data_IF_270261627386
#
_entry.id   IF_270261627386
#
_cell.length_a   1.000
_cell.length_b   1.000
_cell.length_c   1.000
_cell.angle_alpha   90.00
_cell.angle_beta   90.00
_cell.angle_gamma   90.00
#
_symmetry.space_group_name_H-M   'P 1'
#
loop_
_entity.id
_entity.type
_entity.pdbx_description
1 polymer ?
#
# COMPACT_ATOMS: atom_id res chain seq x y z
N UNK A 1 -18.12 -13.40 19.81
CA UNK A 1 -17.28 -13.02 18.26
C UNK A 1 -16.55 -14.04 18.12
N UNK A 2 -16.41 -14.88 16.68
CA UNK A 2 -16.33 -15.85 16.02
C UNK A 2 -14.72 -16.19 15.48
N UNK A 3 -14.09 -17.50 15.73
CA UNK A 3 -13.02 -17.62 15.24
C UNK A 3 -12.61 -17.40 13.84
N UNK A 4 -13.80 -17.68 12.96
CA UNK A 4 -13.48 -17.90 11.49
C UNK A 4 -14.80 -17.94 11.15
N UNK A 5 -15.06 -17.25 9.49
CA UNK A 5 -16.77 -16.91 8.64
C UNK A 5 -16.89 -18.61 8.31
N UNK A 6 -16.35 -19.60 8.28
CA UNK A 6 -16.76 -20.62 7.90
C UNK A 6 -16.99 -21.39 9.47
N UNK A 7 -16.46 -21.33 10.54
CA UNK A 7 -16.45 -21.65 11.95
C UNK A 7 -15.67 -23.02 11.50
N UNK A 8 -14.83 -23.53 11.13
CA UNK A 8 -13.94 -24.99 10.68
C UNK A 8 -13.29 -25.28 11.90
N UNK A 9 -12.82 -24.60 13.12
CA UNK A 9 -11.52 -24.55 14.05
C UNK A 9 -10.41 -23.92 13.70
N UNK A 10 -9.36 -24.04 14.13
CA UNK A 10 -7.96 -23.65 14.32
C UNK A 10 -7.68 -23.82 12.69
N UNK A 11 -6.80 -22.91 12.04
CA UNK A 11 -6.37 -23.05 10.74
C UNK A 11 -5.62 -24.20 10.69
N UNK A 12 -4.90 -24.25 11.23
CA UNK A 12 -3.92 -25.41 11.56
C UNK A 12 -4.31 -26.62 11.23
N UNK A 13 -5.36 -27.77 12.47
CA UNK A 13 -5.76 -28.56 12.85
C UNK A 13 -6.85 -28.89 11.38
N UNK A 14 -7.22 -27.50 10.94
CA UNK A 14 -8.28 -27.84 9.31
C UNK A 14 -6.91 -28.06 8.31
N UNK A 15 -6.00 -27.49 7.84
CA UNK A 15 -5.03 -27.49 6.72
C UNK A 15 -4.46 -28.63 6.70
N UNK A 16 -4.25 -29.46 8.46
CA UNK A 16 -3.35 -30.78 8.16
C UNK A 16 -4.62 -31.76 7.71
N UNK A 17 -5.98 -31.58 7.49
CA UNK A 17 -6.61 -32.51 6.78
C UNK A 17 -6.56 -32.31 5.49
N UNK A 18 -5.76 -31.16 4.32
CA UNK A 18 -5.88 -31.42 3.45
C UNK A 18 -5.14 -32.58 2.80
N UNK A 19 -5.13 -32.75 1.57
CA UNK A 19 -4.85 -33.81 0.66
C UNK A 19 -3.45 -33.57 0.50
N UNK A 20 -2.89 -32.15 0.66
CA UNK A 20 -1.50 -32.00 0.56
C UNK A 20 -1.10 -30.84 1.51
N UNK A 21 -1.45 -31.23 2.86
CA UNK A 21 -1.49 -30.08 3.65
C UNK A 21 -0.15 -29.10 3.70
N UNK A 22 0.04 -27.89 3.47
CA UNK A 22 0.68 -26.75 4.00
C UNK A 22 2.22 -27.03 4.75
N UNK A 23 2.93 -26.70 4.39
CA UNK A 23 4.42 -26.43 5.58
C UNK A 23 3.94 -25.45 6.50
N UNK A 24 3.99 -25.78 7.73
CA UNK A 24 3.74 -25.32 9.19
C UNK A 24 4.49 -23.72 9.15
N UNK A 25 5.25 -23.39 8.52
CA UNK A 25 6.08 -22.41 8.39
C UNK A 25 5.26 -21.49 7.47
N UNK A 26 4.76 -22.26 6.25
CA UNK A 26 4.01 -21.27 5.65
C UNK A 26 2.38 -20.66 5.95
N UNK A 27 2.19 -21.78 6.87
CA UNK A 27 0.70 -21.14 7.88
C UNK A 27 1.30 -20.53 8.50
N UNK A 28 2.38 -19.92 9.58
CA UNK A 28 2.81 -19.31 10.50
C UNK A 28 2.70 -17.86 10.05
N UNK A 29 3.53 -18.08 8.58
CA UNK A 29 3.79 -16.64 7.91
C UNK A 29 2.67 -16.12 7.44
N UNK A 30 1.35 -16.78 6.78
CA UNK A 30 0.20 -16.26 6.62
C UNK A 30 -0.44 -15.91 7.46
N UNK A 31 -0.57 -16.64 8.86
CA UNK A 31 -1.47 -15.93 10.20
C UNK A 31 -0.55 -14.90 10.86
N UNK A 32 0.73 -14.56 10.91
CA UNK A 32 1.61 -13.07 11.15
C UNK A 32 0.95 -12.13 9.95
N UNK A 33 1.02 -12.34 8.74
CA UNK A 33 0.72 -11.79 7.88
C UNK A 33 -0.90 -11.09 8.18
N UNK A 34 -1.97 -12.22 8.01
CA UNK A 34 -3.22 -11.54 8.57
C UNK A 34 -3.30 -11.03 9.63
N UNK A 35 -2.48 -10.95 10.82
CA UNK A 35 -2.50 -10.39 12.08
C UNK A 35 -1.59 -9.29 11.74
N UNK A 36 -0.93 -8.68 10.90
CA UNK A 36 0.20 -7.41 10.99
C UNK A 36 -0.95 -6.86 10.29
N UNK A 37 -1.92 -7.31 9.36
CA UNK A 37 -2.74 -6.58 8.61
C UNK A 37 -4.20 -5.74 9.45
N UNK A 38 -3.87 -6.44 10.57
CA UNK A 38 -5.35 -6.42 11.44
C UNK A 38 -6.52 -6.93 10.75
N UNK A 39 -6.29 -7.90 10.55
CA UNK A 39 -7.29 -8.93 10.47
C UNK A 39 -7.71 -9.75 11.18
N UNK A 40 -6.82 -10.50 11.51
CA UNK A 40 -6.93 -11.06 13.07
C UNK A 40 -6.25 -10.41 14.32
N UNK A 41 -7.17 -10.98 15.33
CA UNK A 41 -5.96 -11.32 16.49
C UNK A 41 -5.11 -11.66 16.98
N UNK A 42 -4.17 -11.36 18.01
CA UNK A 42 -3.23 -12.80 18.47
C UNK A 42 -4.32 -14.15 18.58
N UNK A 43 -5.16 -13.46 18.82
CA UNK A 43 -6.11 -15.23 19.64
C UNK A 43 -6.41 -16.01 18.25
N UNK A 44 -6.02 -15.32 16.80
CA UNK A 44 -6.42 -16.35 15.96
C UNK A 44 -8.08 -15.70 15.78
N UNK A 45 -8.67 -14.76 16.03
CA UNK A 45 -10.18 -14.45 16.33
C UNK A 45 -10.35 -13.33 14.89
N UNK A 46 -11.34 -13.50 14.20
CA UNK A 46 -11.72 -11.97 12.73
C UNK A 46 -12.03 -10.88 14.00
N UNK A 47 -10.70 -10.15 13.43
CA UNK A 47 -11.61 -8.60 13.59
C UNK A 47 -12.70 -8.04 12.64
N UNK A 48 -13.49 -7.43 12.90
CA UNK A 48 -14.33 -6.33 11.91
C UNK A 48 -14.04 -6.08 10.26
N UNK A 49 -12.32 -5.86 10.52
CA UNK A 49 -12.01 -5.75 9.40
C UNK A 49 -12.06 -7.16 8.34
N UNK A 50 -11.03 -7.99 9.48
CA UNK A 50 -10.86 -9.86 9.12
C UNK A 50 -12.46 -10.01 8.26
N UNK A 51 -13.47 -9.76 9.05
CA UNK A 51 -14.78 -10.15 8.52
C UNK A 51 -15.26 -9.65 7.43
N UNK A 52 -14.85 -8.61 6.74
CA UNK A 52 -15.09 -8.17 5.87
C UNK A 52 -14.07 -8.22 4.54
N UNK A 53 -12.95 -8.36 4.85
CA UNK A 53 -11.69 -8.72 4.28
C UNK A 53 -12.56 -10.66 3.39
N UNK A 54 -12.84 -11.11 4.55
CA UNK A 54 -13.07 -12.59 3.89
C UNK A 54 -14.40 -12.29 2.87
N UNK A 55 -15.15 -11.66 3.00
CA UNK A 55 -16.05 -11.66 2.02
C UNK A 55 -15.79 -10.99 0.39
N UNK A 56 -14.60 -10.40 0.83
CA UNK A 56 -14.18 -9.77 -0.92
C UNK A 56 -13.56 -11.22 -1.39
N UNK A 57 -14.22 -11.08 -3.05
CA UNK A 57 -13.65 -11.95 -3.49
C UNK A 57 -11.74 -11.80 -4.04
N UNK A 58 -10.94 -11.05 -2.91
CA UNK A 58 -9.90 -10.07 -3.69
C UNK A 58 -8.43 -10.49 -2.27
N UNK A 59 -7.20 -10.64 -2.24
CA UNK A 59 -6.39 -10.43 -1.70
C UNK A 59 -7.20 -9.34 -0.66
N UNK A 60 -6.06 -9.55 1.01
CA UNK A 60 -7.03 -9.20 1.95
C UNK A 60 -6.07 -7.57 1.65
N UNK A 61 -4.86 -7.57 1.29
CA UNK A 61 -3.94 -6.12 1.25
C UNK A 61 -4.87 -5.07 0.14
N UNK A 62 -5.74 -5.92 -1.15
CA UNK A 62 -6.21 -5.17 -1.83
C UNK A 62 -7.48 -4.90 -1.26
N UNK A 63 -8.20 -6.06 -0.90
CA UNK A 63 -9.52 -5.50 -0.22
C UNK A 63 -9.31 -4.10 1.30
N UNK A 64 -8.39 -4.43 1.50
CA UNK A 64 -8.46 -3.62 2.84
C UNK A 64 -7.73 -2.03 2.34
N UNK A 65 -6.98 -2.14 1.38
CA UNK A 65 -6.74 -0.83 0.75
C UNK A 65 -8.35 -0.39 0.25
N UNK A 66 -8.78 -0.75 -0.67
CA UNK A 66 -10.22 -0.58 -0.88
C UNK A 66 -11.46 0.02 0.33
N UNK A 67 -11.49 -0.44 1.29
CA UNK A 67 -11.96 -0.25 2.39
C UNK A 67 -11.13 1.00 3.02
N UNK A 68 -10.11 1.02 2.86
CA UNK A 68 -9.15 2.66 3.67
C UNK A 68 -9.59 3.52 2.24
N UNK A 69 -10.13 3.10 1.17
CA UNK A 69 -10.43 4.15 0.12
C UNK A 69 -11.61 5.22 0.28
N UNK A 70 -12.89 4.06 0.66
CA UNK A 70 -13.84 4.32 0.95
C UNK A 70 -13.94 5.27 2.17
N UNK A 71 -13.28 5.29 3.19
CA UNK A 71 -13.39 5.59 4.36
C UNK A 71 -12.75 6.79 4.18
N UNK A 72 -11.45 7.32 3.13
CA UNK A 72 -10.79 8.63 3.25
C UNK A 72 -11.54 9.47 1.96
N UNK A 73 -12.55 8.77 0.96
CA UNK A 73 -13.35 9.41 0.13
C UNK A 73 -12.30 10.01 -0.57
N UNK A 74 -11.08 8.80 -1.28
CA UNK A 74 -10.34 8.80 -2.29
C UNK A 74 -10.30 8.00 -3.46
N UNK A 75 -11.62 7.04 -3.55
CA UNK A 75 -12.10 5.70 -4.23
C UNK A 75 -11.55 5.56 -5.74
N UNK A 76 -11.81 6.31 -6.53
CA UNK A 76 -11.85 6.43 -7.84
C UNK A 76 -10.13 5.98 -8.14
N UNK A 77 -9.11 6.59 -8.03
CA UNK A 77 -7.79 6.55 -8.46
C UNK A 77 -7.26 5.37 -7.49
N UNK A 78 -7.59 5.16 -6.38
CA UNK A 78 -7.49 3.42 -5.34
C UNK A 78 -7.97 2.29 -5.65
N UNK A 79 -8.97 2.42 -7.05
CA UNK A 79 -10.03 1.48 -7.36
C UNK A 79 -8.55 0.75 -8.90
N UNK A 80 -8.56 1.89 -9.47
CA UNK A 80 -7.37 1.73 -10.14
C UNK A 80 -6.47 0.94 -10.21
N UNK A 81 -5.56 1.50 -8.95
CA UNK A 81 -4.38 0.63 -8.34
C UNK A 81 -4.72 -0.58 -7.75
N UNK A 82 -5.80 -0.50 -7.23
CA UNK A 82 -6.00 -2.40 -7.04
C UNK A 82 -6.58 -3.07 -8.21
N UNK A 83 -7.54 -2.65 -8.81
CA UNK A 83 -7.31 -3.55 -9.82
C UNK A 83 -5.69 -3.97 -10.78
N UNK A 84 -5.03 -2.90 -11.32
CA UNK A 84 -3.92 -2.91 -11.81
C UNK A 84 -2.79 -3.95 -10.52
N UNK A 85 -3.16 -3.96 -9.65
CA UNK A 85 -2.11 -5.07 -8.69
C UNK A 85 -2.89 -6.53 -8.97
N UNK A 86 -4.18 -6.43 -8.87
CA UNK A 86 -4.70 -7.61 -9.09
C UNK A 86 -4.66 -8.33 -10.37
N UNK A 87 -4.66 -7.67 -11.60
CA UNK A 87 -4.29 -8.10 -12.57
C UNK A 87 -2.71 -7.60 -13.59
N UNK A 88 -2.49 -6.66 -14.08
CA UNK A 88 -1.13 -6.65 -14.54
C UNK A 88 -1.75 -4.66 -15.02
N UNK A 89 -0.73 -4.28 -14.87
CA UNK A 89 0.05 -2.76 -15.71
C UNK A 89 -0.40 -2.78 -16.93
N UNK A 90 -1.23 -1.66 -17.79
CA UNK A 90 -1.20 -1.36 -19.07
C UNK A 90 -0.68 -1.58 -20.13
N UNK A 91 1.18 -0.86 -19.47
CA UNK A 91 1.79 -0.74 -20.48
C UNK A 91 2.78 -2.10 -21.23
N UNK A 92 2.86 -1.35 -22.39
CA UNK A 92 3.65 -2.82 -23.73
C UNK A 92 5.01 -2.16 -24.14
N UNK A 93 6.31 -3.11 -23.46
CA UNK A 93 7.25 -2.57 -23.89
C UNK A 93 8.04 -3.28 -25.46
N UNK A 94 7.34 -2.90 -26.30
CA UNK A 94 7.86 -2.98 -27.58
C UNK A 94 9.82 -3.27 -27.69
N UNK A 95 10.54 -3.94 -28.20
CA UNK A 95 11.55 -4.28 -28.58
C UNK A 95 12.25 -3.27 -28.95
N UNK A 96 13.60 -2.42 -28.32
CA UNK A 96 14.20 -1.83 -28.64
C UNK A 96 13.34 0.04 -28.21
N UNK A 97 12.08 -0.40 -27.55
CA UNK A 97 11.65 1.06 -27.10
C UNK A 97 11.46 1.54 -25.56
N UNK A 98 12.45 0.29 -25.04
CA UNK A 98 12.71 0.65 -23.42
C UNK A 98 12.21 1.77 -23.05
N UNK A 99 13.08 2.22 -23.36
CA UNK A 99 13.64 3.99 -23.26
C UNK A 99 12.80 4.95 -23.65
N UNK A 100 11.89 4.55 -23.78
CA UNK A 100 10.58 5.71 -24.53
C UNK A 100 9.39 5.29 -23.64
N UNK A 101 9.01 4.51 -23.28
CA UNK A 101 8.03 4.00 -22.09
C UNK A 101 8.20 4.05 -21.10
N UNK A 102 9.63 4.09 -20.57
CA UNK A 102 10.03 4.53 -19.08
C UNK A 102 10.11 6.01 -19.28
N UNK A 103 10.12 6.96 -19.86
CA UNK A 103 9.64 8.35 -20.12
C UNK A 103 8.59 8.77 -20.24
N UNK A 104 7.63 7.63 -20.98
CA UNK A 104 6.02 7.80 -20.91
C UNK A 104 5.55 7.56 -19.04
N UNK A 105 6.15 6.53 -18.89
CA UNK A 105 5.73 6.43 -17.26
C UNK A 105 5.92 7.17 -16.00
N UNK A 106 7.57 8.11 -16.71
CA UNK A 106 8.59 8.43 -15.53
C UNK A 106 6.97 10.52 -16.12
N UNK A 107 6.54 10.64 -16.96
CA UNK A 107 5.49 11.63 -17.34
C UNK A 107 4.30 11.68 -16.48
N UNK A 108 4.21 10.41 -16.65
CA UNK A 108 2.43 10.05 -15.93
C UNK A 108 2.75 10.11 -14.50
N UNK A 109 4.01 9.70 -14.32
CA UNK A 109 4.25 9.63 -12.34
C UNK A 109 4.15 10.83 -11.89
N UNK A 110 4.67 11.88 -12.36
CA UNK A 110 4.97 13.68 -12.34
C UNK A 110 6.34 13.32 -10.73
N UNK A 111 5.56 14.29 -10.34
CA UNK A 111 5.99 14.86 -8.75
C UNK A 111 5.67 13.62 -7.75
N UNK A 112 4.66 12.91 -8.22
CA UNK A 112 4.05 11.84 -6.85
C UNK A 112 5.04 10.70 -7.08
N UNK A 113 6.13 10.34 -7.74
CA UNK A 113 7.50 9.22 -7.61
C UNK A 113 6.86 8.07 -7.18
N UNK A 114 5.57 7.85 -7.47
CA UNK A 114 5.12 6.26 -7.45
C UNK A 114 4.49 5.38 -8.36
N UNK A 115 4.68 4.51 -8.08
CA UNK A 115 4.46 3.18 -9.21
C UNK A 115 3.05 3.23 -9.77
N UNK A 116 2.31 3.24 -8.50
CA UNK A 116 0.91 3.24 -7.95
C UNK A 116 0.45 4.19 -8.72
N UNK A 117 0.48 5.41 -8.07
CA UNK A 117 0.11 6.63 -8.63
C UNK A 117 -0.02 6.79 -10.20
N UNK A 118 1.22 6.40 -10.45
CA UNK A 118 1.50 6.63 -12.21
C UNK A 118 0.23 5.64 -12.60
N UNK A 119 -0.17 4.49 -12.33
CA UNK A 119 -1.12 3.64 -12.72
C UNK A 119 -2.61 4.69 -13.09
N UNK A 120 -2.88 5.04 -11.57
CA UNK A 120 -4.20 5.96 -11.84
C UNK A 120 -4.06 7.41 -12.55
N UNK A 121 -3.18 8.29 -12.68
CA UNK A 121 -2.94 9.53 -13.79
C UNK A 121 -3.10 8.18 -15.26
N UNK A 122 -2.29 7.61 -15.16
CA UNK A 122 -2.66 7.02 -17.08
C UNK A 122 -4.20 6.43 -17.11
N UNK A 123 -4.52 6.07 -16.57
CA UNK A 123 -6.00 5.55 -16.34
C UNK A 123 -7.43 6.63 -16.54
N UNK A 124 -7.00 7.63 -15.70
CA UNK A 124 -7.52 8.86 -15.81
C UNK A 124 -7.66 9.91 -17.04
N UNK A 125 -6.57 9.50 -17.55
CA UNK A 125 -5.87 10.66 -18.88
C UNK A 125 -6.76 9.41 -19.95
N UNK A 126 -6.81 7.91 -19.96
CA UNK A 126 -7.18 7.43 -20.67
C UNK A 126 -8.79 7.70 -20.60
N UNK A 127 -9.45 7.61 -19.28
CA UNK A 127 -10.83 8.03 -19.49
C UNK A 127 -11.11 9.16 -20.37
N UNK A 128 -10.73 10.33 -19.91
CA UNK A 128 -10.70 11.53 -20.66
C UNK A 128 -10.26 11.33 -22.19
N UNK A 129 -9.66 10.63 -22.40
CA UNK A 129 -9.52 10.71 -23.64
C UNK A 129 -10.54 9.80 -25.03
N UNK A 130 -11.45 8.48 -23.69
CA UNK A 130 -12.26 8.00 -24.14
C UNK A 130 -13.07 8.79 -24.83
N UNK A 131 -13.84 9.63 -23.55
CA UNK A 131 -15.06 10.27 -23.87
C UNK A 131 -14.34 11.40 -25.44
N UNK A 132 -13.31 11.64 -25.48
CA UNK A 132 -12.67 12.71 -26.24
C UNK A 132 -12.67 12.15 -28.04
N UNK A 133 -13.27 10.61 -27.81
CA UNK A 133 -13.29 9.61 -28.91
C UNK A 133 -11.71 9.82 -29.25
N UNK A 134 -10.87 9.67 -28.61
CA UNK A 134 -9.34 9.43 -28.79
C UNK A 134 -8.53 8.42 -27.79
N UNK A 135 -9.45 8.15 -27.06
CA UNK A 135 -8.50 6.74 -26.61
C UNK A 135 -7.53 5.53 -27.20
N UNK A 136 -8.10 5.53 -29.01
CA UNK A 136 -7.32 4.65 -29.32
C UNK A 136 -5.41 5.26 -30.19
N UNK A 137 -5.84 6.60 -29.68
CA UNK A 137 -4.84 7.32 -30.48
C UNK A 137 -3.92 7.32 -29.08
N UNK A 138 -4.32 7.42 -27.65
CA UNK A 138 -3.75 8.13 -26.29
C UNK A 138 -3.14 6.77 -26.36
N UNK A 139 -3.64 5.31 -26.46
CA UNK A 139 -3.35 4.33 -26.18
C UNK A 139 -2.32 4.16 -27.35
N UNK A 140 -1.68 4.11 -28.33
CA UNK A 140 -1.07 4.13 -29.40
C UNK A 140 0.45 5.28 -29.32
N UNK A 141 0.10 6.43 -28.63
CA UNK A 141 1.30 7.24 -28.09
C UNK A 141 1.78 6.72 -26.63
N UNK A 142 1.05 6.13 -25.76
CA UNK A 142 1.50 6.13 -24.66
C UNK A 142 1.66 4.55 -24.42
N UNK A 143 2.40 3.65 -25.12
CA UNK A 143 2.50 2.44 -25.34
C UNK A 143 1.86 1.77 -24.64
N UNK A 144 0.04 1.88 -24.50
CA UNK A 144 -1.37 0.89 -23.76
C UNK A 144 -1.33 0.10 -24.20
N UNK A 145 -1.84 -1.14 -23.55
CA UNK A 145 -3.12 -2.04 -24.37
C UNK A 145 -4.09 -1.40 -24.21
N UNK A 146 -5.17 -1.48 -24.88
CA UNK A 146 -6.47 -0.71 -24.92
C UNK A 146 -7.29 -2.35 -23.90
N UNK A 147 -7.26 -3.80 -24.30
CA UNK A 147 -7.37 -4.31 -23.82
C UNK A 147 -7.45 -4.73 -21.98
N UNK A 148 -6.07 -4.64 -22.03
CA UNK A 148 -5.83 -3.89 -20.50
C UNK A 148 -6.72 -3.30 -19.88
N UNK A 149 -6.79 -1.66 -20.42
CA UNK A 149 -7.76 -0.58 -19.81
C UNK A 149 -8.52 -1.23 -19.78
N UNK A 150 -9.69 -1.50 -20.99
CA UNK A 150 -10.97 -1.91 -21.26
C UNK A 150 -11.38 -2.66 -19.74
N UNK A 151 -9.65 -3.88 -19.48
CA UNK A 151 -10.61 -5.32 -18.40
C UNK A 151 -9.85 -4.34 -17.30
N UNK A 152 -9.26 -3.39 -16.41
CA UNK A 152 -8.98 -2.84 -15.66
C UNK A 152 -10.67 -2.10 -15.29
N UNK A 153 -10.95 -1.54 -16.14
CA UNK A 153 -12.14 -0.81 -16.28
C UNK A 153 -13.18 -1.68 -15.46
N UNK A 154 -13.22 -2.37 -16.34
CA UNK A 154 -14.16 -4.02 -15.71
C UNK A 154 -14.19 -4.32 -14.21
N UNK A 155 -12.69 -4.83 -13.58
CA UNK A 155 -12.61 -4.94 -12.38
C UNK A 155 -12.99 -3.22 -11.80
N UNK A 156 -12.65 -2.05 -11.72
CA UNK A 156 -12.99 -1.13 -10.92
C UNK A 156 -14.14 -1.19 -10.85
N UNK A 157 -14.91 -1.64 -11.87
CA UNK A 157 -17.05 -1.55 -11.64
C UNK A 157 -17.24 -2.65 -10.56
N UNK A 158 -16.62 -4.08 -11.10
CA UNK A 158 -16.86 -4.99 -9.60
C UNK A 158 -16.41 -4.57 -8.16
N UNK A 159 -15.40 -4.46 -8.58
CA UNK A 159 -14.64 -3.96 -6.45
C UNK A 159 -15.83 -2.95 -6.38
N UNK A 160 -16.29 -1.62 -7.47
CA UNK A 160 -16.95 -0.99 -6.84
C UNK A 160 -18.41 -1.37 -6.37
N UNK A 161 -18.90 -2.93 -6.98
CA UNK A 161 -20.03 -3.66 -6.68
C UNK A 161 -19.77 -4.02 -5.45
N UNK A 162 -18.57 -5.00 -4.88
CA UNK A 162 -18.25 -5.35 -3.81
C UNK A 162 -18.50 -4.49 -2.40
N UNK A 163 -18.07 -3.31 -2.98
CA UNK A 163 -17.72 -2.21 -1.81
C UNK A 163 -19.49 -1.91 -0.97
N UNK A 164 -20.25 -1.82 -2.07
CA UNK A 164 -21.68 -1.29 -1.95
C UNK A 164 -21.85 -2.61 -1.53
N UNK A 165 -22.31 -3.84 -1.49
CA UNK A 165 -22.88 -4.81 -1.60
C UNK A 165 -22.22 -4.98 0.51
N UNK A 166 -21.47 -4.87 0.65
CA UNK A 166 -20.55 -4.62 1.99
C UNK A 166 -21.30 -3.28 2.70
N UNK A 167 -22.06 -2.59 2.32
CA UNK A 167 -22.05 -1.00 2.49
C UNK A 167 -21.14 0.12 3.12
N UNK A 168 -20.20 0.00 2.35
CA UNK A 168 -18.91 0.88 2.35
C UNK A 168 -19.16 2.13 1.51
N UNK A 169 -20.24 1.83 0.56
CA UNK A 169 -20.30 2.91 -0.37
C UNK A 169 -21.90 2.13 -0.40
N UNK A 170 -22.91 3.49 -0.77
CA UNK A 170 -24.05 3.69 -1.05
C UNK A 170 -24.41 4.09 -2.59
N UNK A 171 -23.63 4.33 -3.47
CA UNK A 171 -23.93 4.29 -4.94
C UNK A 171 -22.87 3.52 -5.66
N UNK A 172 -23.94 2.89 -6.91
CA UNK A 172 -22.49 2.74 -7.82
C UNK A 172 -21.79 3.00 -8.53
N UNK A 173 -21.93 4.78 -8.66
CA UNK A 173 -21.22 5.88 -9.21
C UNK A 173 -20.16 5.83 -8.56
N UNK A 174 -18.79 5.30 -9.08
CA UNK A 174 -17.65 5.17 -8.58
C UNK A 174 -17.19 6.98 -8.79
N UNK A 175 -17.31 7.72 -9.68
CA UNK A 175 -17.49 9.51 -9.87
C UNK A 175 -17.61 10.37 -8.96
N UNK A 176 -19.00 9.61 -8.21
CA UNK A 176 -19.23 10.69 -7.04
C UNK A 176 -18.61 11.29 -6.40
N UNK A 177 -18.51 12.74 -6.14
CA UNK A 177 -17.84 13.70 -5.36
C UNK A 177 -17.51 13.05 -3.87
N UNK A 178 -18.79 13.02 -3.38
CA UNK A 178 -19.11 11.75 -2.03
C UNK A 178 -17.49 10.83 -1.49
N UNK A 179 -17.30 10.58 -2.83
CA UNK A 179 -16.56 8.53 -2.94
C UNK A 179 -14.87 9.44 -3.29
N UNK A 180 -15.14 10.67 -3.66
CA UNK A 180 -13.54 11.30 -4.09
C UNK A 180 -13.24 12.63 -3.78
N UNK A 181 -13.80 13.24 -2.42
CA UNK A 181 -13.42 14.33 -1.79
C UNK A 181 -11.78 14.24 -1.53
N UNK A 182 -11.34 13.54 -1.34
CA UNK A 182 -9.44 13.83 -1.41
C UNK A 182 -9.16 12.93 -2.76
N UNK A 183 -9.29 12.53 -3.77
CA UNK A 183 -8.74 11.89 -4.78
C UNK A 183 -7.83 12.52 -5.66
N UNK A 184 -8.08 14.10 -4.96
CA UNK A 184 -6.72 14.93 -5.36
C UNK A 184 -5.42 15.07 -4.35
N UNK A 185 -5.55 14.67 -3.36
CA UNK A 185 -5.01 14.70 -2.54
C UNK A 185 -3.94 13.92 -2.33
N UNK A 186 -2.37 14.01 -2.83
CA UNK A 186 -1.46 12.89 -3.29
C UNK A 186 -0.88 12.28 -2.07
N UNK A 187 -0.83 13.03 -0.72
CA UNK A 187 -0.39 12.67 0.93
C UNK A 187 -1.28 11.54 0.75
N UNK A 188 -2.70 11.76 0.68
CA UNK A 188 -3.85 11.02 1.44
C UNK A 188 -3.87 9.46 0.39
N UNK A 189 -4.42 9.77 -1.22
CA UNK A 189 -3.49 8.51 -1.96
C UNK A 189 -2.27 7.15 -1.63
N UNK A 190 -1.03 7.73 -1.36
CA UNK A 190 0.20 7.49 -1.15
C UNK A 190 -0.54 6.61 0.49
N UNK A 191 -0.98 7.37 1.86
CA UNK A 191 -1.35 6.93 3.01
C UNK A 191 -2.13 5.70 2.78
N UNK A 192 -3.16 5.54 2.23
CA UNK A 192 -4.11 4.75 1.84
C UNK A 192 -3.70 3.49 0.95
N UNK A 193 -2.65 3.73 -0.11
CA UNK A 193 -1.59 2.66 0.21
C UNK A 193 -0.68 1.93 0.31
N UNK A 194 0.25 2.57 1.18
CA UNK A 194 0.66 2.44 2.47
C UNK A 194 -0.59 1.29 3.59
N UNK A 195 -1.89 1.82 4.02
CA UNK A 195 -2.76 1.27 4.48
C UNK A 195 -2.97 -0.04 4.30
N UNK A 196 -3.31 -0.44 2.81
CA UNK A 196 -3.11 -1.88 2.02
C UNK A 196 -1.91 -2.36 1.89
N UNK A 197 -0.42 -1.90 1.35
CA UNK A 197 0.49 -2.72 1.06
C UNK A 197 1.35 -2.64 2.74
N UNK A 198 0.91 -2.16 3.79
CA UNK A 198 1.79 -2.72 4.80
C UNK A 198 1.18 -4.19 5.22
N UNK A 199 2.05 -4.66 5.62
CA UNK A 199 3.38 -4.67 5.89
C UNK A 199 5.02 -4.27 4.96
N UNK A 200 4.41 -4.20 4.01
CA UNK A 200 5.73 -4.33 2.56
C UNK A 200 6.17 -3.03 2.83
N UNK A 201 6.89 -2.74 3.44
CA UNK A 201 7.49 -1.23 3.91
C UNK A 201 8.86 -1.72 3.48
N UNK A 202 9.52 -0.65 2.86
CA UNK A 202 10.97 -0.32 2.30
C UNK A 202 11.58 0.96 3.45
N UNK A 203 12.97 1.05 3.65
CA UNK A 203 13.75 2.07 3.92
C UNK A 203 14.75 2.43 2.84
N UNK A 204 14.70 3.58 2.08
CA UNK A 204 15.98 3.48 1.39
C UNK A 204 17.03 4.05 1.84
N UNK A 205 17.68 4.36 1.42
CA UNK A 205 19.40 4.92 1.97
C UNK A 205 19.97 5.74 0.24
N UNK A 206 20.36 6.90 0.88
CA UNK A 206 20.50 8.34 -0.19
C UNK A 206 21.72 8.87 0.14
N UNK A 207 22.17 9.25 -1.07
CA UNK A 207 23.18 9.79 -1.05
C UNK A 207 22.98 11.60 -0.40
N UNK A 208 24.22 12.29 -0.42
CA UNK A 208 24.42 13.59 -0.14
C UNK A 208 23.48 14.43 -0.97
N UNK A 209 22.82 14.50 -2.24
CA UNK A 209 21.86 14.49 -3.20
C UNK A 209 20.74 14.41 -3.33
N UNK A 210 19.97 13.60 -2.07
CA UNK A 210 19.06 13.03 -2.10
C UNK A 210 18.80 12.30 -2.99
N UNK A 211 19.88 11.48 -3.61
CA UNK A 211 19.49 10.29 -4.77
C UNK A 211 19.63 9.01 -3.87
N UNK A 212 18.54 8.25 -4.16
CA UNK A 212 18.43 6.66 -3.71
C UNK A 212 19.50 5.84 -4.34
N UNK A 213 20.19 5.53 -3.26
CA UNK A 213 20.92 4.77 -3.71
C UNK A 213 20.90 2.65 -4.01
N UNK A 214 19.71 3.01 -2.32
CA UNK A 214 19.12 1.47 -2.11
C UNK A 214 18.11 1.60 -1.19
N UNK A 215 17.87 0.25 -1.45
CA UNK A 215 16.79 0.22 -0.07
C UNK A 215 17.19 -1.00 0.96
N UNK A 216 16.18 -1.39 2.00
CA UNK A 216 16.11 -2.38 2.91
C UNK A 216 15.07 -2.32 2.85
N UNK A 217 14.51 -4.30 3.42
CA UNK A 217 13.16 -4.28 4.16
C UNK A 217 13.20 -4.99 5.26
N UNK A 218 12.07 -4.98 5.97
CA UNK A 218 12.12 -6.01 7.30
C UNK A 218 12.76 -7.06 7.36
N UNK A 219 13.35 -8.13 6.28
CA UNK A 219 13.93 -9.16 5.84
C UNK A 219 15.25 -9.32 5.33
N UNK A 220 15.27 -8.47 3.99
CA UNK A 220 16.27 -8.06 3.01
C UNK A 220 17.43 -6.83 3.71
N UNK A 221 18.44 -6.87 4.11
CA UNK A 221 19.19 -5.83 4.45
C UNK A 221 19.50 -5.37 2.61
N UNK A 222 19.72 -5.39 1.63
CA UNK A 222 19.61 -4.78 0.78
C UNK A 222 18.72 -4.86 -0.58
N UNK A 223 17.96 -4.42 -0.99
CA UNK A 223 17.08 -4.37 -1.86
C UNK A 223 17.18 -3.35 -2.86
N UNK A 224 17.04 -3.76 -4.98
CA UNK A 224 17.23 -2.36 -5.23
C UNK A 224 15.92 -1.90 -6.23
N UNK A 225 15.60 -0.98 -6.53
CA UNK A 225 14.40 -0.62 -7.53
C UNK A 225 14.54 -1.21 -8.82
N UNK A 226 13.67 -2.31 -9.23
CA UNK A 226 13.45 -2.42 -10.45
C UNK A 226 13.58 -1.83 -11.68
N UNK A 227 14.23 -2.44 -12.48
CA UNK A 227 14.28 -1.28 -13.87
C UNK A 227 13.10 -0.73 -14.64
N UNK A 228 12.04 -1.60 -14.07
CA UNK A 228 10.93 -0.96 -14.53
C UNK A 228 10.16 -0.08 -14.06
N UNK A 229 10.49 0.50 -12.57
CA UNK A 229 10.04 1.22 -11.86
C UNK A 229 9.92 2.79 -12.18
N UNK A 230 9.14 3.59 -11.80
CA UNK A 230 9.66 4.84 -12.31
C UNK A 230 10.75 5.68 -11.83
N UNK A 231 10.89 5.05 -10.84
CA UNK A 231 12.19 5.59 -9.81
C UNK A 231 13.47 4.70 -9.74
N UNK A 232 13.73 4.13 -11.10
CA UNK A 232 14.83 3.31 -10.84
C UNK A 232 16.07 4.36 -11.48
N UNK A 233 15.87 4.88 -11.69
CA UNK A 233 17.32 6.05 -12.04
C UNK A 233 17.48 6.89 -10.93
N UNK A 234 17.06 7.23 -10.20
CA UNK A 234 17.46 7.99 -8.94
C UNK A 234 16.87 9.15 -9.00
N UNK A 235 15.46 9.05 -8.29
CA UNK A 235 14.51 10.61 -7.81
C UNK A 235 15.43 10.68 -6.78
N UNK A 236 14.93 11.94 -6.74
CA UNK A 236 15.22 12.85 -5.22
C UNK A 236 14.01 13.11 -4.44
N UNK A 237 13.90 12.20 -3.24
CA UNK A 237 12.99 11.92 -2.60
C UNK A 237 12.44 12.54 -1.29
N UNK A 238 11.70 13.47 -0.98
CA UNK A 238 11.35 13.78 0.58
C UNK A 238 11.32 12.79 1.78
N UNK A 239 11.23 11.90 1.39
CA UNK A 239 11.15 10.32 2.48
C UNK A 239 12.21 9.37 2.02
N UNK A 240 12.24 9.08 3.52
CA UNK A 240 13.12 7.51 3.25
C UNK A 240 12.12 6.21 3.25
N UNK A 241 10.93 6.35 3.00
CA UNK A 241 10.16 5.11 3.38
C UNK A 241 9.67 4.87 2.34
N UNK A 242 9.49 4.00 2.04
CA UNK A 242 8.58 3.11 0.68
C UNK A 242 7.95 2.04 1.04
N UNK A 243 6.44 2.05 0.59
CA UNK A 243 5.44 1.11 0.80
C UNK A 243 5.93 0.48 -0.96
N UNK A 244 5.75 -1.10 -0.82
CA UNK A 244 5.76 -1.62 -2.00
C UNK A 244 4.97 -3.18 -2.22
N UNK A 245 4.09 -3.67 -3.52
CA UNK A 245 3.75 -4.68 -3.45
C UNK A 245 4.14 -5.55 -3.79
N UNK A 246 5.11 -6.01 -4.64
CA UNK A 246 5.86 -6.49 -5.11
C UNK A 246 7.81 -6.49 -5.32
N UNK A 247 7.86 -8.21 -4.66
CA UNK A 247 9.54 -8.56 -4.23
C UNK A 247 9.70 -9.45 -5.49
N UNK A 248 10.43 -9.28 -6.24
CA UNK A 248 11.29 -10.47 -6.74
C UNK A 248 12.72 -10.62 -6.77
N UNK A 249 13.15 -11.95 -6.33
CA UNK A 249 14.69 -12.53 -6.18
C UNK A 249 15.08 -12.91 -7.38
N UNK A 250 15.78 -12.21 -8.34
CA UNK A 250 16.84 -12.66 -9.37
C UNK A 250 17.78 -12.50 -9.61
N UNK A 251 19.16 -11.94 -9.95
CA UNK A 251 20.04 -11.57 -9.76
C UNK A 251 20.42 -11.05 -8.41
N UNK A 252 19.64 -10.30 -8.02
CA UNK A 252 19.39 -9.93 -6.46
C UNK A 252 17.99 -9.34 -6.41
N UNK A 253 17.57 -8.89 -4.99
CA UNK A 253 16.43 -8.46 -4.41
C UNK A 253 16.05 -7.54 -4.92
N UNK A 254 14.62 -7.32 -5.86
CA UNK A 254 14.19 -5.94 -6.84
C UNK A 254 13.10 -5.89 -5.58
N UNK A 255 12.55 -4.43 -5.81
CA UNK A 255 11.15 -4.01 -5.20
C UNK A 255 10.40 -3.44 -6.71
N UNK A 256 9.60 -4.11 -7.32
CA UNK A 256 9.23 -3.67 -8.49
C UNK A 256 8.42 -2.61 -8.66
N UNK A 257 7.58 -2.36 -7.95
CA UNK A 257 6.30 -1.10 -7.71
C UNK A 257 7.08 -0.67 -5.95
N UNK A 258 6.83 0.74 -6.17
CA UNK A 258 7.17 1.44 -4.85
C UNK A 258 6.02 2.66 -5.25
N UNK A 259 5.70 2.91 -3.75
CA UNK A 259 4.98 4.20 -3.33
C UNK A 259 5.79 5.27 -1.87
N UNK A 260 6.26 6.60 -2.36
CA UNK A 260 6.76 6.98 -1.10
C UNK A 260 6.18 7.23 -0.28
N UNK A 261 6.08 6.98 1.26
CA UNK A 261 4.82 6.94 1.65
C UNK A 261 5.93 7.63 3.33
N UNK A 262 4.80 8.18 4.60
CA UNK A 262 5.68 9.35 5.67
C UNK A 262 5.50 8.83 6.74
N UNK A 263 6.25 9.07 7.65
CA UNK A 263 6.26 8.72 9.23
C UNK A 263 4.64 8.56 9.66
N UNK A 264 3.97 9.82 9.50
CA UNK A 264 2.70 9.69 10.11
C UNK A 264 1.41 8.92 9.47
N UNK A 265 1.98 7.95 8.27
CA UNK A 265 0.94 7.06 7.58
C UNK A 265 1.39 5.74 8.69
N UNK A 266 2.70 5.88 8.31
CA UNK A 266 3.11 4.84 8.83
C UNK A 266 2.77 4.21 10.34
N UNK A 267 2.64 5.67 11.23
CA UNK A 267 2.49 5.51 12.44
C UNK A 267 1.07 5.25 12.55
N UNK A 268 0.17 5.40 11.96
CA UNK A 268 -1.41 5.43 11.82
C UNK A 268 -1.54 3.90 11.16
N UNK A 269 -1.26 3.25 10.09
CA UNK A 269 -1.45 1.98 9.53
C UNK A 269 -0.49 0.79 9.96
N UNK A 270 0.54 1.28 10.66
CA UNK A 270 1.21 0.27 10.51
C UNK A 270 0.90 -0.99 11.98
N UNK A 271 2.11 -1.55 12.33
CA UNK A 271 1.84 -2.74 13.13
C UNK A 271 2.17 -1.95 14.67
N UNK A 272 2.62 -3.41 15.30
CA UNK A 272 2.42 -3.19 16.94
C UNK A 272 3.75 -1.50 17.35
N UNK A 273 3.35 -0.79 18.15
CA UNK A 273 4.14 0.68 18.37
C UNK A 273 4.19 0.49 19.75
N UNK A 274 5.82 0.69 19.90
CA UNK A 274 6.32 0.59 20.48
C UNK A 274 7.06 1.85 21.42
N UNK A 275 7.07 3.35 22.30
CA UNK A 275 7.85 4.02 22.47
C UNK A 275 8.77 3.64 23.58
N UNK A 276 9.79 4.04 23.46
CA UNK A 276 11.40 3.59 24.48
C UNK A 276 12.22 5.22 24.44
N UNK A 277 12.41 5.90 25.40
CA UNK A 277 12.97 7.03 25.10
C UNK A 277 12.79 7.76 23.81
N UNK A 278 13.52 8.67 23.26
CA UNK A 278 13.17 9.76 21.85
C UNK A 278 13.00 8.83 21.09
N UNK A 279 12.00 7.34 20.88
CA UNK A 279 12.41 7.24 20.25
C UNK A 279 10.46 6.02 19.54
N UNK A 280 10.04 6.13 18.71
CA UNK A 280 8.81 5.31 18.29
C UNK A 280 9.37 4.12 17.43
N UNK A 281 8.94 2.70 17.45
CA UNK A 281 9.51 1.75 16.59
C UNK A 281 8.27 0.80 16.96
N UNK A 282 8.01 0.61 15.12
CA UNK A 282 6.78 -0.06 14.43
C UNK A 282 7.21 -1.52 14.24
N UNK A 283 7.17 -2.29 14.54
CA UNK A 283 6.94 -4.25 14.29
C UNK A 283 8.78 -4.14 14.67
N UNK A 284 9.55 -3.40 15.58
CA UNK A 284 10.71 -3.58 16.11
C UNK A 284 11.89 -3.26 14.60
N UNK A 285 11.52 -2.88 14.06
CA UNK A 285 12.13 -2.33 13.09
C UNK A 285 12.34 -0.48 12.31
N UNK A 286 11.14 0.04 12.36
CA UNK A 286 10.65 0.97 11.71
C UNK A 286 10.87 1.89 12.56
N UNK A 287 11.76 3.09 12.80
CA UNK A 287 12.61 4.07 14.02
C UNK A 287 12.03 5.13 13.63
N UNK A 288 11.31 5.94 14.50
CA UNK A 288 11.24 6.93 14.21
C UNK A 288 11.72 7.93 15.57
N UNK A 289 12.80 9.10 15.36
CA UNK A 289 12.80 9.51 16.61
C UNK A 289 12.11 10.97 17.14
N UNK A 290 11.60 11.12 17.69
CA UNK A 290 10.44 12.13 18.64
C UNK A 290 10.60 12.06 19.85
N UNK A 291 10.21 13.28 20.67
CA UNK A 291 10.18 13.48 22.53
C UNK A 291 9.01 13.25 22.35
N UNK A 292 9.06 12.55 24.13
CA UNK A 292 8.06 11.77 24.74
C UNK A 292 6.45 12.65 24.18
N UNK A 293 6.12 13.93 24.60
CA UNK A 293 5.02 14.64 24.36
C UNK A 293 4.51 14.13 23.01
N UNK A 294 5.65 14.16 22.00
CA UNK A 294 4.60 13.83 20.86
C UNK A 294 4.54 12.53 20.30
N UNK A 295 5.23 11.58 20.92
CA UNK A 295 4.64 10.22 21.10
C UNK A 295 3.71 9.49 21.81
N UNK A 296 3.27 10.40 22.85
CA UNK A 296 2.02 10.21 23.94
C UNK A 296 1.15 11.07 22.71
N UNK A 297 1.39 11.94 22.01
CA UNK A 297 -0.33 12.38 21.29
C UNK A 297 -0.24 11.57 20.21
N UNK A 298 0.82 11.30 19.36
CA UNK A 298 0.56 10.05 18.45
C UNK A 298 -0.09 8.94 18.69
N UNK A 299 0.57 8.21 19.81
CA UNK A 299 -0.27 7.20 20.11
C UNK A 299 -1.66 7.55 20.35
N UNK A 300 -2.02 8.14 21.20
CA UNK A 300 -3.55 9.02 21.42
C UNK A 300 -3.99 9.20 20.29
N UNK A 301 -3.62 9.52 19.63
CA UNK A 301 -4.25 10.23 17.73
C UNK A 301 -4.65 8.14 17.40
N UNK A 302 -3.39 7.54 17.31
CA UNK A 302 -3.55 6.47 16.78
C UNK A 302 -4.84 6.05 17.22
N UNK A 303 -5.05 5.93 18.77
CA UNK A 303 -5.98 5.11 19.73
C UNK A 303 -7.57 5.66 19.35
N UNK A 304 -7.77 6.77 18.67
CA UNK A 304 -8.66 7.15 18.30
C UNK A 304 -9.15 6.85 17.30
N UNK A 305 -8.28 7.24 16.01
CA UNK A 305 -8.39 6.67 15.16
C UNK A 305 -8.38 5.54 14.61
N UNK A 306 -7.88 4.53 15.13
CA UNK A 306 -8.43 3.02 15.43
C UNK A 306 -10.04 2.78 16.21
N UNK A 307 -10.05 3.56 16.83
CA UNK A 307 -11.33 3.28 17.26
C UNK A 307 -12.94 3.94 16.17
N UNK A 308 -12.29 5.57 15.02
CA UNK A 308 -13.09 5.11 14.31
C UNK A 308 -12.90 4.19 12.95
N UNK A 309 -11.95 3.71 13.09
CA UNK A 309 -12.53 3.10 11.85
C UNK A 309 -12.84 1.94 11.90
N UNK A 310 -12.47 1.15 13.59
CA UNK A 310 -13.15 0.01 14.00
C UNK A 310 -15.00 0.14 14.43
N UNK A 311 -15.42 1.55 14.36
CA UNK A 311 -16.80 1.80 14.11
C UNK A 311 -17.28 1.69 12.76
N UNK A 312 -16.69 2.75 11.59
CA UNK A 312 -16.99 2.68 10.20
C UNK A 312 -16.99 1.18 9.85
N UNK A 313 -16.04 0.25 10.36
CA UNK A 313 -15.91 -1.11 9.74
C UNK A 313 -16.62 -1.84 10.50
N UNK A 314 -17.46 -1.71 11.33
CA UNK A 314 -18.03 -2.89 11.92
C UNK A 314 -19.44 -2.81 11.56
N UNK A 315 -20.02 -1.55 10.95
CA UNK A 315 -21.03 -1.61 10.75
C UNK A 315 -21.41 -0.26 9.76
N UNK A 316 -20.83 -0.44 8.65
CA UNK A 316 -20.80 0.17 7.10
C UNK A 316 -22.42 0.80 6.91
N UNK A 317 -22.36 2.09 6.31
CA UNK A 317 -23.50 2.56 5.98
C UNK A 317 -24.69 2.63 7.07
N UNK A 318 -24.48 2.15 8.35
CA UNK A 318 -25.58 2.16 9.27
C UNK A 318 -25.73 2.95 10.06
N UNK A 319 -26.65 3.77 10.68
CA UNK A 319 -26.57 4.09 11.86
C UNK A 319 -25.43 4.47 13.30
N UNK A 320 -25.17 2.75 13.58
CA UNK A 320 -24.09 2.57 14.21
C UNK A 320 -22.90 2.79 13.81
N UNK A 321 -22.32 2.61 12.55
CA UNK A 321 -21.06 3.39 11.83
C UNK A 321 -20.95 4.94 11.41
N UNK A 322 -22.44 5.45 11.93
CA UNK A 322 -22.49 6.45 12.12
C UNK A 322 -20.99 7.41 13.01
N UNK A 323 -20.16 8.17 12.82
CA UNK A 323 -18.82 8.95 13.81
C UNK A 323 -20.12 10.51 14.17
N UNK A 324 -19.68 10.77 15.53
CA UNK A 324 -20.09 12.05 15.98
C UNK A 324 -19.33 13.19 15.38
N UNK A 325 -19.64 14.55 15.48
CA UNK A 325 -19.33 15.26 15.03
C UNK A 325 -17.62 15.82 15.19
N UNK A 326 -17.20 15.40 16.62
CA UNK A 326 -16.20 15.53 16.87
C UNK A 326 -15.29 14.02 16.28
N UNK A 327 -15.51 13.12 16.15
CA UNK A 327 -15.21 12.29 15.16
C UNK A 327 -15.13 12.58 14.09
N UNK A 328 -15.72 13.09 12.94
CA UNK A 328 -15.55 13.81 12.02
C UNK A 328 -14.33 14.92 11.88
N UNK A 329 -14.64 15.53 12.77
CA UNK A 329 -13.25 17.01 12.82
C UNK A 329 -12.21 16.58 13.27
N UNK A 330 -11.97 15.14 13.98
CA UNK A 330 -10.50 14.01 14.03
C UNK A 330 -10.29 13.70 12.91
N UNK A 331 -11.08 13.06 12.14
CA UNK A 331 -11.16 12.27 10.88
C UNK A 331 -10.17 13.41 9.56
N UNK A 332 -10.96 14.83 9.49
CA UNK A 332 -10.63 15.65 8.80
C UNK A 332 -9.03 16.05 9.26
N UNK A 333 -8.71 16.23 10.64
CA UNK A 333 -7.68 16.98 11.16
C UNK A 333 -6.54 15.63 10.92
N UNK A 334 -6.65 14.25 10.83
CA UNK A 334 -6.07 13.21 10.54
C UNK A 334 -5.92 13.83 8.92
N UNK A 335 -6.94 13.73 7.99
CA UNK A 335 -6.31 14.01 6.61
C UNK A 335 -5.44 15.50 6.53
N UNK A 336 -6.02 16.51 7.27
CA UNK A 336 -5.08 17.69 7.10
C UNK A 336 -3.75 17.41 7.45
N UNK A 337 -3.55 16.66 8.66
CA UNK A 337 -1.75 16.01 8.93
C UNK A 337 -1.66 15.33 7.83
N UNK A 338 -1.44 14.45 7.45
CA UNK A 338 -1.33 13.75 6.56
C UNK A 338 -0.93 14.62 5.16
N UNK A 339 -1.89 15.46 5.02
CA UNK A 339 -1.63 16.63 3.73
C UNK A 339 0.05 17.49 3.81
N UNK A 340 -0.14 17.76 5.24
CA UNK A 340 0.65 19.16 5.35
C UNK A 340 2.20 18.28 6.23
N UNK A 341 2.33 17.32 6.07
CA UNK A 341 3.49 16.31 6.49
C UNK A 341 4.50 16.45 6.02
N UNK A 342 5.66 16.89 6.79
CA UNK A 342 6.70 17.09 6.08
C UNK A 342 7.78 16.09 6.82
N UNK A 343 8.64 15.21 5.87
CA UNK A 343 9.50 14.50 6.42
C UNK A 343 11.20 14.51 6.00
N UNK A 344 11.97 14.03 7.25
CA UNK A 344 13.47 14.38 6.62
C UNK A 344 14.24 12.98 6.38
N UNK A 345 14.99 13.30 5.20
CA UNK A 345 16.38 12.15 4.59
C UNK A 345 17.40 12.31 5.13
N UNK A 346 17.54 11.23 6.11
CA UNK A 346 19.09 11.34 6.90
C UNK A 346 19.83 10.92 5.54
N UNK A 347 21.14 11.25 5.39
CA UNK A 347 22.12 11.50 4.51
C UNK A 347 22.84 10.07 5.39
N UNK A 348 23.14 9.16 4.23
CA UNK A 348 24.51 8.16 4.58
C UNK A 348 26.12 8.86 4.68
N UNK A 349 26.64 8.60 5.76
CA UNK A 349 28.26 8.77 5.42
C UNK A 349 29.06 7.87 4.42
N UNK A 350 29.71 8.79 3.25
CA UNK A 350 30.25 8.18 2.45
C UNK A 350 30.70 6.72 2.46
N UNK A 351 31.34 6.57 3.80
CA UNK A 351 31.59 5.04 3.71
C UNK A 351 31.04 3.85 3.55
N UNK A 352 29.93 4.34 3.92
CA UNK A 352 28.63 3.18 3.85
C UNK A 352 28.31 2.59 2.04
N UNK A 353 28.99 3.09 1.36
CA UNK A 353 29.06 2.26 -0.29
C UNK A 353 29.47 1.17 -0.41
N UNK A 354 31.04 0.73 0.34
CA UNK A 354 32.03 0.33 -0.43
C UNK A 354 32.02 -1.64 0.53
N UNK A 355 30.93 -1.98 1.01
CA UNK A 355 30.23 -3.22 1.63
C UNK A 355 29.84 -4.48 0.73
N UNK A 356 30.66 -4.55 -0.65
CA UNK A 356 30.38 -5.32 -1.13
C UNK A 356 31.00 -6.98 -0.58
N UNK A 357 31.14 -7.42 -0.04
CA UNK A 357 31.49 -8.46 0.69
C UNK A 357 30.29 -9.49 1.17
N UNK A 358 30.19 -9.82 -0.16
CA UNK A 358 29.48 -10.90 -0.20
C UNK A 358 30.56 -12.21 -0.28
N UNK A 359 31.08 -12.19 1.11
CA UNK A 359 31.83 -13.17 1.32
C UNK A 359 31.04 -14.60 1.54
N UNK A 360 30.75 -15.46 0.59
CA UNK A 360 30.36 -16.46 0.12
C UNK A 360 31.96 -17.12 0.90
N UNK A 361 31.53 -17.84 2.36
CA UNK A 361 32.06 -18.51 3.17
C UNK A 361 31.61 -20.41 2.52
N UNK A 362 32.38 -20.62 1.71
CA UNK A 362 32.02 -21.89 1.12
C UNK A 362 32.74 -22.84 2.44
N UNK A 363 31.80 -23.36 2.86
CA UNK A 363 31.93 -24.40 3.89
C UNK A 363 32.50 -26.00 3.78
N UNK A 364 33.69 -25.61 2.43
CA UNK A 364 34.29 -26.86 2.47
C UNK A 364 34.15 -27.62 3.89
N UNK A 365 33.33 -28.58 3.88
CA UNK A 365 33.78 -30.01 4.59
C UNK A 365 34.79 -30.92 4.16
N UNK A 366 35.71 -31.11 4.92
CA UNK A 366 36.57 -32.71 4.75
C UNK A 366 36.32 -33.28 6.45
#
# INVERSE_FOLDING_TARGET
MDKCILKLGSAEAFLQKAINPPSSEALHLSLQFLISLKALNEDETLTPLGYHLARLPLEPQTGKMLIMASIFSCLDPILTVAASLSFKDAFMVPLGKERLVDEVKKKFAGDTKSDHMMLANVFAEWEDAVEMHQGNEFCYENFLSRNTLNMLANMRQQFAQYLEDLNFTDTQNIKAEKLNRNSGNQRVLQAVICAGLYPNVAKGHFTRTTRLVRCSTKTDKRADLHPKSVNTFGSNFDTQWFAYYTKIRSTKTFLHDVTPVYPIALLLFGGFFRHSGDTITLDNWITFHCDDNLAELIQDLRQEFDRILEKKIAAPGLKAGTISESQQELLATIIKVLTDETAFVPEMPDDNFNDDSDSFQVMDEA
#
